data_IF_005292629637
#
_entry.id   IF_005292629637
#
_cell.length_a   1.000
_cell.length_b   1.000
_cell.length_c   1.000
_cell.angle_alpha   90.00
_cell.angle_beta   90.00
_cell.angle_gamma   90.00
#
_symmetry.space_group_name_H-M   'P 1'
#
loop_
_entity.id
_entity.type
_entity.pdbx_description
1 polymer ?
#
# COMPACT_ATOMS: atom_id res chain seq x y z
N UNK A 1 26.50 -15.96 -9.54
CA UNK A 1 26.57 -15.78 -7.99
C UNK A 1 24.84 -15.41 -7.75
N UNK A 2 24.31 -16.07 -7.09
CA UNK A 2 22.93 -15.45 -6.27
C UNK A 2 23.00 -14.65 -5.10
N UNK A 3 22.74 -13.46 -5.15
CA UNK A 3 22.69 -11.76 -4.34
C UNK A 3 21.61 -12.45 -3.54
N UNK A 4 22.20 -12.61 -2.39
CA UNK A 4 20.82 -13.11 -1.21
C UNK A 4 20.02 -11.74 -1.21
N UNK A 5 18.38 -11.80 -1.34
CA UNK A 5 17.71 -10.52 -1.09
C UNK A 5 16.62 -10.90 0.18
N UNK A 6 17.11 -9.64 1.07
CA UNK A 6 16.64 -9.20 2.22
C UNK A 6 15.41 -8.48 2.48
N UNK A 7 15.04 -8.32 3.18
CA UNK A 7 13.55 -7.62 3.66
C UNK A 7 13.78 -6.83 5.20
N UNK A 8 13.98 -5.50 5.44
CA UNK A 8 13.99 -4.94 6.33
C UNK A 8 12.64 -4.34 6.61
N UNK A 9 11.54 -4.42 7.97
CA UNK A 9 10.62 -4.03 8.62
C UNK A 9 11.10 -3.02 10.05
N UNK A 10 10.85 -2.05 9.44
CA UNK A 10 10.93 -0.87 10.82
C UNK A 10 9.61 -0.40 11.35
N UNK A 11 8.70 -0.36 12.12
CA UNK A 11 7.75 0.18 12.59
C UNK A 11 7.57 1.19 13.53
N UNK A 12 7.50 2.20 13.28
CA UNK A 12 7.37 3.26 14.13
C UNK A 12 5.91 4.44 14.65
N UNK A 13 5.39 5.43 15.62
CA UNK A 13 4.54 5.44 15.53
C UNK A 13 4.05 6.77 14.67
N UNK A 14 5.62 7.44 13.73
CA UNK A 14 4.89 8.24 12.77
C UNK A 14 5.39 7.32 11.26
N UNK A 15 5.67 6.37 11.27
CA UNK A 15 5.83 5.48 9.63
C UNK A 15 6.62 4.20 9.92
N UNK A 16 5.72 3.69 8.91
CA UNK A 16 6.43 2.11 8.90
C UNK A 16 7.45 2.58 7.50
N UNK A 17 8.35 1.63 7.37
CA UNK A 17 9.56 1.85 6.60
C UNK A 17 9.88 0.12 6.08
N UNK A 18 9.98 -0.25 4.88
CA UNK A 18 10.49 -1.36 4.30
C UNK A 18 11.46 -1.24 3.24
N UNK A 19 12.99 -1.75 3.95
CA UNK A 19 13.82 -1.65 2.98
C UNK A 19 14.34 -3.22 2.48
N UNK A 20 14.36 -3.29 1.03
CA UNK A 20 14.62 -4.59 0.35
C UNK A 20 16.18 -4.21 0.24
N UNK A 21 17.09 -5.32 0.78
CA UNK A 21 18.86 -4.96 0.03
C UNK A 21 19.44 -6.30 -0.97
N UNK A 22 19.75 -6.51 -1.68
CA UNK A 22 20.62 -7.30 -2.40
C UNK A 22 21.86 -7.39 -1.87
N UNK A 23 22.32 -8.25 -1.57
CA UNK A 23 23.69 -8.56 -0.74
C UNK A 23 24.80 -7.33 -0.06
N UNK A 24 23.68 -7.08 0.42
CA UNK A 24 23.62 -6.12 1.38
C UNK A 24 24.00 -4.57 1.12
N UNK A 25 23.43 -4.32 -0.60
CA UNK A 25 23.09 -3.03 -0.92
C UNK A 25 21.33 -2.78 -1.00
N UNK A 26 21.07 -1.77 -0.29
CA UNK A 26 19.75 -0.87 -0.66
C UNK A 26 19.32 -0.69 -2.05
N UNK A 27 18.60 -1.90 -2.36
CA UNK A 27 17.90 -1.71 -3.54
C UNK A 27 16.77 -0.82 -3.59
N UNK A 28 15.46 -1.23 -2.62
CA UNK A 28 14.46 -0.51 -2.46
C UNK A 28 14.30 -0.10 -1.27
N UNK A 29 13.54 1.10 -0.82
CA UNK A 29 13.20 1.79 0.27
C UNK A 29 11.45 2.35 0.30
N UNK A 30 10.69 1.37 0.85
CA UNK A 30 9.56 2.16 0.91
C UNK A 30 9.04 2.40 2.49
N UNK A 31 8.32 4.11 2.13
CA UNK A 31 8.34 4.54 3.66
C UNK A 31 6.56 5.01 3.76
N UNK A 32 5.95 4.35 4.40
CA UNK A 32 4.29 4.49 4.49
C UNK A 32 4.46 5.36 5.96
N UNK A 33 3.45 6.68 5.87
CA UNK A 33 2.70 7.41 6.79
C UNK A 33 1.43 7.41 7.08
N UNK A 34 1.27 7.17 8.49
CA UNK A 34 0.03 7.11 8.95
C UNK A 34 -0.84 8.48 7.85
N UNK A 35 -0.80 9.57 7.97
CA UNK A 35 -1.51 10.41 7.46
C UNK A 35 -1.25 10.21 5.47
N UNK A 36 -0.81 9.69 5.04
CA UNK A 36 -1.13 9.02 4.17
C UNK A 36 -1.29 7.50 3.44
N UNK A 37 -2.52 7.15 3.48
CA UNK A 37 -3.56 6.08 3.24
C UNK A 37 -4.12 6.08 2.12
N UNK A 38 -3.35 5.47 0.88
CA UNK A 38 -4.09 5.27 -0.45
C UNK A 38 -5.36 4.63 -0.63
N UNK A 39 -6.59 4.87 -1.47
CA UNK A 39 -7.67 4.10 -1.08
C UNK A 39 -7.82 3.10 -2.49
N UNK A 40 -6.54 3.70 -3.37
CA UNK A 40 -7.14 3.06 -5.22
C UNK A 40 -6.28 1.71 -5.42
N UNK A 41 -7.25 0.98 -5.06
CA UNK A 41 -6.84 -0.93 -5.22
C UNK A 41 -7.48 -1.68 -3.91
N UNK A 42 -8.18 -0.95 -2.97
CA UNK A 42 -8.81 -1.23 -2.23
C UNK A 42 -10.44 -1.84 -2.63
N UNK A 43 -10.72 -3.14 -1.87
CA UNK A 43 -12.10 -3.46 -2.17
C UNK A 43 -13.09 -3.81 -0.92
N UNK A 44 -14.06 -2.97 -0.83
CA UNK A 44 -15.15 -3.12 -0.11
C UNK A 44 -16.14 -4.10 -0.63
N UNK A 45 -16.90 -4.27 0.63
CA UNK A 45 -18.47 -5.01 0.65
C UNK A 45 -19.27 -3.66 0.92
N UNK A 46 -19.62 -3.04 -0.26
CA UNK A 46 -20.71 -1.87 0.11
C UNK A 46 -22.16 -2.34 -0.08
N UNK A 47 -23.01 -1.77 0.81
CA UNK A 47 -24.31 -1.52 0.38
C UNK A 47 -25.04 -0.51 -0.62
N UNK A 48 -25.62 -0.72 -1.82
CA UNK A 48 -26.18 0.15 -2.47
C UNK A 48 -27.26 0.99 -1.91
N UNK A 49 -27.11 2.46 -1.64
CA UNK A 49 -27.78 3.41 -1.26
C UNK A 49 -28.70 4.13 -2.41
N UNK A 50 -28.67 3.97 -3.33
CA UNK A 50 -29.32 4.82 -4.43
C UNK A 50 -29.16 4.57 -6.12
N UNK A 51 -30.30 4.38 -6.86
CA UNK A 51 -29.51 4.39 -8.18
C UNK A 51 -30.15 5.79 -8.64
N UNK A 52 -29.59 5.90 -10.07
CA UNK A 52 -29.95 6.79 -10.82
C UNK A 52 -29.49 6.14 -12.58
N UNK A 53 -30.56 6.47 -13.21
CA UNK A 53 -30.56 5.64 -14.43
C UNK A 53 -30.27 6.59 -15.15
N UNK A 54 -30.63 7.79 -15.29
CA UNK A 54 -29.91 8.86 -16.20
C UNK A 54 -28.39 8.83 -16.10
N UNK A 55 -28.12 9.08 -14.86
CA UNK A 55 -26.50 8.80 -15.18
C UNK A 55 -25.91 7.31 -15.44
N UNK A 56 -26.15 6.10 -15.35
CA UNK A 56 -25.94 5.27 -15.18
C UNK A 56 -24.82 4.92 -14.45
N UNK A 57 -25.80 5.42 -13.32
CA UNK A 57 -25.07 5.10 -11.87
C UNK A 57 -25.94 4.45 -10.51
N UNK A 58 -24.60 3.52 -9.44
CA UNK A 58 -25.68 3.66 -8.39
C UNK A 58 -24.39 3.82 -7.75
N UNK A 59 -25.01 4.29 -5.93
CA UNK A 59 -24.37 4.65 -4.99
C UNK A 59 -24.52 3.59 -3.66
#
# INVERSE_FOLDING_TARGET
>A
MNVDKEMFINVSAGSTRIAITEGGNLVELHIERPDYQRMVGNIYKGLIQNVIPGMQAAF
#
